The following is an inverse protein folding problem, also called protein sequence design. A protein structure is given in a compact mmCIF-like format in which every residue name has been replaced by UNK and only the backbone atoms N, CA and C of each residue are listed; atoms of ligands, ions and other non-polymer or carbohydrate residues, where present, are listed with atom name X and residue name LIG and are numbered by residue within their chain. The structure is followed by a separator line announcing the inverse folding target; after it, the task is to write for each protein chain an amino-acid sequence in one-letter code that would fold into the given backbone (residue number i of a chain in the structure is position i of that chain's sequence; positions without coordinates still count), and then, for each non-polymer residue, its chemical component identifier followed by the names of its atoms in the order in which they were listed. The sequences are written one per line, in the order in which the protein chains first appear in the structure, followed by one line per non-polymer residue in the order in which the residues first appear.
data_IF_801747851922
#
_entry.id   IF_801747851922
#
_cell.length_a   1.000
_cell.length_b   1.000
_cell.length_c   1.000
_cell.angle_alpha   90.00
_cell.angle_beta   90.00
_cell.angle_gamma   90.00
#
_symmetry.space_group_name_H-M   'P 1'
#
loop_
_entity.id
_entity.type
_entity.pdbx_description
1 polymer ?
#
# COMPACT_ATOMS: atom_id res chain seq x y z
N UNK A 1 10.61 -22.41 -2.77
CA UNK A 1 9.91 -22.26 -1.70
C UNK A 1 10.76 -21.46 -0.74
N UNK A 2 11.95 -21.15 -1.17
CA UNK A 2 12.49 -20.48 0.04
C UNK A 2 12.60 -18.86 -0.15
N UNK A 3 12.25 -18.47 -1.78
CA UNK A 3 11.85 -16.73 -1.49
C UNK A 3 10.19 -16.49 -1.03
N UNK A 4 9.35 -17.38 -0.86
CA UNK A 4 7.95 -16.75 -0.30
C UNK A 4 8.24 -16.38 1.46
N UNK A 5 9.46 -17.26 1.76
CA UNK A 5 9.91 -17.27 3.71
C UNK A 5 10.01 -15.85 3.64
N UNK A 6 11.37 -15.68 3.09
CA UNK A 6 12.21 -14.12 3.28
C UNK A 6 11.03 -13.14 3.05
N UNK A 7 9.85 -13.23 2.18
CA UNK A 7 9.24 -11.87 2.41
C UNK A 7 7.91 -11.71 3.60
N UNK A 8 7.66 -12.96 4.47
CA UNK A 8 7.11 -12.94 5.25
C UNK A 8 7.78 -13.01 7.13
N UNK A 9 9.32 -12.69 6.96
CA UNK A 9 10.23 -12.57 8.30
C UNK A 9 9.66 -11.34 8.88
N UNK A 10 9.56 -10.31 8.09
CA UNK A 10 9.19 -9.06 8.48
C UNK A 10 7.93 -8.85 9.05
N UNK A 11 7.55 -9.28 8.64
CA UNK A 11 5.88 -9.59 9.52
C UNK A 11 5.51 -10.22 10.68
N UNK A 12 6.77 -10.60 11.14
CA UNK A 12 6.04 -11.96 12.34
C UNK A 12 7.02 -11.40 13.72
N UNK A 13 7.23 -11.26 14.82
CA UNK A 13 7.58 -10.65 16.05
C UNK A 13 9.24 -11.99 16.24
N UNK A 14 10.56 -11.57 16.23
CA UNK A 14 11.46 -12.04 16.36
C UNK A 14 11.58 -13.33 17.56
N UNK A 15 10.60 -13.19 18.58
CA UNK A 15 10.77 -13.30 19.87
C UNK A 15 10.58 -14.85 19.96
N UNK A 16 9.71 -15.42 18.73
CA UNK A 16 9.65 -16.64 18.81
C UNK A 16 9.90 -18.12 18.28
N UNK A 17 11.05 -18.12 17.46
CA UNK A 17 11.47 -18.74 16.45
C UNK A 17 12.47 -20.07 17.23
N UNK A 18 11.46 -20.97 17.45
CA UNK A 18 12.20 -22.39 17.88
C UNK A 18 10.98 -23.26 16.34
N UNK A 19 11.88 -24.59 15.68
CA UNK A 19 11.20 -25.16 15.14
C UNK A 19 9.40 -25.72 15.45
N UNK A 20 9.06 -26.17 16.81
CA UNK A 20 8.07 -26.96 17.49
C UNK A 20 7.44 -25.19 17.54
N UNK A 21 7.75 -24.00 18.00
CA UNK A 21 7.24 -22.67 18.22
C UNK A 21 6.76 -22.43 16.96
N UNK A 22 7.16 -22.43 15.80
CA UNK A 22 6.84 -21.66 14.63
C UNK A 22 5.76 -22.56 14.29
N UNK A 23 5.12 -23.50 14.39
CA UNK A 23 3.90 -24.12 13.41
C UNK A 23 2.52 -23.71 14.44
N UNK A 24 2.84 -23.56 16.05
CA UNK A 24 1.98 -23.37 17.09
C UNK A 24 1.69 -21.85 16.87
N UNK A 25 2.38 -20.77 16.67
CA UNK A 25 2.12 -19.30 16.81
C UNK A 25 2.47 -19.08 15.83
N UNK A 26 2.68 -19.51 14.22
CA UNK A 26 2.38 -18.99 12.85
C UNK A 26 0.58 -19.12 12.61
N UNK A 27 0.35 -20.41 13.12
CA UNK A 27 -1.16 -20.85 13.03
C UNK A 27 -1.74 -19.89 13.77
N UNK A 28 -1.56 -19.11 15.18
CA UNK A 28 -2.01 -18.48 16.07
C UNK A 28 -2.51 -16.76 15.31
N UNK A 29 -0.99 -16.06 15.08
CA UNK A 29 -0.67 -15.13 15.18
C UNK A 29 -0.95 -14.83 13.55
N UNK A 30 -1.00 -15.92 12.72
CA UNK A 30 -1.73 -15.57 11.26
C UNK A 30 -3.20 -15.01 11.21
N UNK A 31 -3.79 -16.37 12.27
CA UNK A 31 -5.36 -15.37 12.39
C UNK A 31 -5.56 -14.46 12.85
N UNK A 32 -4.54 -13.92 14.15
CA UNK A 32 -4.93 -12.99 14.55
C UNK A 32 -5.07 -11.41 14.22
N UNK A 33 -3.85 -11.73 13.21
CA UNK A 33 -3.87 -10.53 12.40
C UNK A 33 -4.54 -10.44 11.26
N UNK A 34 -5.07 -11.20 10.69
CA UNK A 34 -6.33 -11.29 9.49
C UNK A 34 -7.44 -10.63 10.06
N UNK A 35 -8.20 -11.61 11.45
CA UNK A 35 -9.25 -11.33 11.55
C UNK A 35 -9.63 -10.52 12.94
N UNK A 36 -8.41 -9.82 13.90
CA UNK A 36 -8.34 -9.12 15.13
C UNK A 36 -9.07 -7.74 13.99
N UNK A 37 -10.51 -7.36 14.96
CA UNK A 37 -10.67 -6.21 15.67
C UNK A 37 -9.47 -5.25 15.62
N UNK A 38 -9.25 -4.15 14.58
CA UNK A 38 -8.31 -3.45 14.74
C UNK A 38 -7.89 -3.33 16.44
N UNK A 39 -6.71 -3.28 17.16
CA UNK A 39 -6.53 -3.64 18.78
C UNK A 39 -7.34 -2.21 19.13
N UNK A 40 -7.26 -2.67 20.40
CA UNK A 40 -7.64 -1.17 21.13
C UNK A 40 -6.65 -0.10 21.38
N UNK A 41 -5.63 -0.10 20.76
CA UNK A 41 -4.65 1.00 20.71
C UNK A 41 -4.69 1.36 18.89
N UNK A 42 -5.17 0.89 18.06
CA UNK A 42 -5.12 1.38 16.75
C UNK A 42 -5.85 2.53 16.81
N UNK A 43 -5.59 3.58 16.10
CA UNK A 43 -6.15 4.67 15.57
C UNK A 43 -7.40 4.24 14.71
N UNK A 44 -8.26 5.14 15.53
CA UNK A 44 -9.49 5.08 15.04
C UNK A 44 -10.31 6.62 14.51
N UNK A 45 -10.49 6.61 13.12
CA UNK A 45 -10.91 7.84 12.42
C UNK A 45 -12.55 7.66 12.06
N UNK A 46 -13.35 8.74 13.19
CA UNK A 46 -14.86 8.65 12.56
C UNK A 46 -14.91 9.15 11.39
N UNK A 47 -15.90 8.56 11.02
CA UNK A 47 -16.99 9.66 9.56
C UNK A 47 -17.67 10.78 9.68
N UNK A 48 -17.90 11.48 10.89
CA UNK A 48 -18.35 12.53 11.09
C UNK A 48 -18.02 13.81 9.86
N UNK A 49 -18.33 14.15 9.69
CA UNK A 49 -18.52 15.27 8.55
C UNK A 49 -17.94 14.73 7.11
N UNK A 50 -17.67 13.38 6.86
CA UNK A 50 -17.29 12.86 5.97
C UNK A 50 -18.64 12.25 4.89
N UNK A 51 -18.33 11.57 3.44
CA UNK A 51 -19.05 10.98 2.88
C UNK A 51 -18.23 9.51 2.85
N UNK A 52 -18.80 8.98 3.72
CA UNK A 52 -17.48 7.74 3.62
C UNK A 52 -18.34 6.26 3.46
N UNK A 53 -18.05 5.17 2.62
CA UNK A 53 -18.59 4.23 2.59
C UNK A 53 -17.94 3.57 1.21
N UNK A 54 -18.74 2.33 1.55
CA UNK A 54 -18.18 0.84 0.79
C UNK A 54 -18.97 1.48 -0.86
N UNK A 55 -18.25 1.33 -2.26
CA UNK A 55 -18.91 1.62 -3.32
C UNK A 55 -18.18 0.20 -4.31
N UNK A 56 -18.81 0.52 -5.25
CA UNK A 56 -18.61 -0.74 -6.77
C UNK A 56 -17.66 0.51 -7.98
N UNK A 57 -16.48 -0.05 -8.25
CA UNK A 57 -15.73 0.51 -9.06
C UNK A 57 -15.75 -0.56 -10.56
N UNK A 58 -17.01 -0.07 -11.93
CA UNK A 58 -16.84 -0.72 -12.82
C UNK A 58 -15.51 -1.11 -13.46
N UNK A 59 -15.50 -2.00 -13.81
CA UNK A 59 -14.26 -2.61 -14.53
C UNK A 59 -14.49 -3.35 -15.43
N UNK A 60 -13.48 -3.71 -16.64
CA UNK A 60 -14.12 -4.25 -18.15
C UNK A 60 -14.32 -5.56 -17.61
N UNK A 61 -14.29 -6.23 -16.66
CA UNK A 61 -15.15 -7.74 -16.46
C UNK A 61 -16.16 -7.76 -15.89
N UNK A 62 -16.50 -6.27 -15.38
CA UNK A 62 -17.65 -6.39 -14.02
C UNK A 62 -17.28 -5.25 -12.90
N UNK A 63 -17.32 -5.48 -11.97
CA UNK A 63 -17.28 -4.23 -10.92
C UNK A 63 -16.45 -4.70 -9.86
N UNK A 64 -15.61 -3.70 -9.35
CA UNK A 64 -14.92 -4.31 -7.94
C UNK A 64 -15.46 -3.77 -6.76
N UNK A 65 -15.39 -4.25 -5.39
CA UNK A 65 -15.37 -3.50 -4.24
C UNK A 65 -14.27 -2.14 -4.66
N UNK A 66 -14.81 -1.18 -3.27
CA UNK A 66 -13.90 -0.01 -2.80
C UNK A 66 -14.32 0.47 -1.40
N UNK A 67 -13.68 1.14 -0.84
CA UNK A 67 -14.47 2.13 0.12
C UNK A 67 -13.26 3.43 -0.20
N UNK A 68 -14.26 4.17 -0.21
CA UNK A 68 -14.34 5.53 -0.57
C UNK A 68 -14.50 6.66 0.84
N UNK A 69 -13.92 7.42 1.14
CA UNK A 69 -14.14 9.01 1.86
C UNK A 69 -13.69 10.19 1.11
N UNK A 70 -14.66 10.74 1.24
CA UNK A 70 -13.94 12.68 1.16
C UNK A 70 -15.19 13.65 2.07
N UNK A 71 -14.86 14.92 2.08
CA UNK A 71 -15.37 15.85 2.96
C UNK A 71 -17.03 16.00 2.95
N UNK A 72 -18.15 15.83 3.43
CA UNK A 72 -19.42 15.53 2.98
C UNK A 72 -19.83 17.39 2.11
N UNK A 73 -18.77 17.86 1.74
CA UNK A 73 -19.41 19.36 1.60
C UNK A 73 -18.04 19.91 0.70
N UNK A 74 -18.25 20.48 -0.45
CA UNK A 74 -17.42 20.90 -1.04
C UNK A 74 -17.10 20.49 -2.53
N UNK A 75 -15.96 20.36 -2.55
CA UNK A 75 -15.25 19.83 -4.02
C UNK A 75 -15.40 20.68 -4.92
N UNK A 76 -14.35 19.98 -6.18
CA UNK A 76 -13.90 18.28 -6.03
C UNK A 76 -12.59 18.98 -5.08
N UNK A 77 -12.09 17.56 -5.02
CA UNK A 77 -11.64 17.48 -4.03
C UNK A 77 -10.04 16.67 -4.36
N UNK A 78 -8.49 17.01 -3.94
CA UNK A 78 -7.73 16.56 -4.68
C UNK A 78 -7.78 14.99 -4.39
N UNK A 79 -7.28 13.91 -5.41
CA UNK A 79 -7.82 12.86 -5.16
C UNK A 79 -6.18 11.71 -4.94
N UNK A 80 -6.73 10.91 -3.50
CA UNK A 80 -5.07 9.98 -3.58
C UNK A 80 -6.09 8.58 -3.60
N UNK A 81 -5.36 7.68 -4.40
CA UNK A 81 -5.25 6.10 -4.81
C UNK A 81 -4.54 5.21 -3.47
N UNK A 82 -5.51 4.55 -2.36
CA UNK A 82 -5.21 3.94 -1.35
C UNK A 82 -4.93 2.60 -1.87
N UNK A 83 -3.56 2.07 -2.14
CA UNK A 83 -3.53 0.62 -2.42
C UNK A 83 -3.08 -0.20 -0.99
N UNK A 84 -3.98 -1.15 -0.72
CA UNK A 84 -4.33 -2.27 0.40
C UNK A 84 -2.55 -3.11 0.56
N UNK A 85 -2.42 -3.55 2.00
CA UNK A 85 -1.54 -4.55 1.84
C UNK A 85 -2.05 -6.09 1.66
N UNK A 86 -1.76 -7.01 1.76
CA UNK A 86 -1.36 -8.38 1.78
C UNK A 86 -2.77 -8.60 2.23
N UNK A 87 -3.51 -7.80 2.97
CA UNK A 87 -4.68 -8.02 3.78
C UNK A 87 -6.01 -8.17 3.21
N UNK A 88 -6.16 -7.25 1.99
CA UNK A 88 -6.93 -6.44 1.24
C UNK A 88 -7.37 -5.19 1.53
N UNK A 89 -8.64 -4.64 1.58
CA UNK A 89 -9.21 -3.23 2.06
C UNK A 89 -9.80 -3.24 3.51
N UNK A 90 -9.04 -4.11 4.62
CA UNK A 90 -9.42 -4.56 5.81
C UNK A 90 -9.42 -2.91 6.79
N UNK A 91 -9.90 -2.95 8.10
CA UNK A 91 -10.00 -1.80 8.88
C UNK A 91 -9.46 -0.75 8.86
N UNK A 92 -8.08 -0.93 9.11
CA UNK A 92 -7.06 0.05 9.13
C UNK A 92 -7.03 1.01 7.38
N UNK A 93 -6.95 -0.31 6.42
CA UNK A 93 -6.99 1.07 5.31
C UNK A 93 -8.23 1.55 5.21
N UNK A 94 -9.09 1.19 5.34
CA UNK A 94 -10.45 2.04 5.60
C UNK A 94 -10.52 3.42 6.16
N UNK A 95 -9.83 2.95 7.37
CA UNK A 95 -9.18 4.26 8.49
C UNK A 95 -7.90 5.06 8.04
N UNK A 96 -7.16 4.76 7.00
CA UNK A 96 -6.71 5.61 6.62
C UNK A 96 -7.03 6.35 5.04
N UNK A 97 -8.04 5.92 4.75
CA UNK A 97 -9.03 6.77 3.39
C UNK A 97 -9.98 7.41 4.62
N UNK A 98 -10.12 7.66 5.14
CA UNK A 98 -10.80 8.64 6.64
C UNK A 98 -10.04 9.52 6.80
N UNK A 99 -8.49 9.34 7.35
CA UNK A 99 -7.62 9.99 7.74
C UNK A 99 -7.16 11.08 6.56
N UNK A 100 -7.04 10.72 5.37
CA UNK A 100 -7.41 11.44 4.09
C UNK A 100 -8.47 12.01 3.80
N UNK A 101 -9.75 11.94 4.14
CA UNK A 101 -10.79 12.47 3.90
C UNK A 101 -11.21 13.86 4.82
N UNK A 102 -10.59 13.57 6.09
CA UNK A 102 -10.42 14.71 6.88
C UNK A 102 -9.74 15.70 6.56
N UNK A 103 -8.45 15.69 6.07
CA UNK A 103 -7.36 16.48 5.31
C UNK A 103 -7.89 16.91 4.45
N UNK A 104 -9.38 17.22 3.77
CA UNK A 104 -9.89 17.46 2.76
C UNK A 104 -9.64 16.55 1.30
N UNK A 105 -8.80 15.69 0.72
CA UNK A 105 -8.81 14.45 0.05
C UNK A 105 -10.05 13.59 -0.18
N UNK A 106 -10.64 13.98 -1.44
CA UNK A 106 -11.14 12.47 -1.85
C UNK A 106 -10.11 11.20 -2.08
N UNK A 107 -10.51 9.88 -1.52
CA UNK A 107 -9.58 9.22 -0.92
C UNK A 107 -10.36 8.01 -1.50
N UNK A 108 -9.62 6.78 -2.16
CA UNK A 108 -9.97 5.26 -2.40
C UNK A 108 -9.36 4.29 -2.46
N UNK A 109 -10.01 3.43 -1.91
CA UNK A 109 -9.08 2.28 -1.78
C UNK A 109 -9.64 1.07 -2.78
N UNK A 110 -9.83 0.34 -3.82
CA UNK A 110 -10.27 -0.33 -4.73
C UNK A 110 -9.97 -2.07 -4.22
N UNK A 111 -10.60 -3.05 -3.79
CA UNK A 111 -10.13 -4.38 -3.39
C UNK A 111 -9.63 -4.71 -4.44
N UNK A 112 -8.00 -4.97 -4.52
CA UNK A 112 -8.04 -5.44 -6.32
C UNK A 112 -7.77 -7.18 -5.92
N UNK A 113 -8.05 -7.51 -4.74
CA UNK A 113 -8.23 -9.28 -4.88
C UNK A 113 -9.42 -9.38 -5.25
N UNK A 114 -10.39 -8.85 -5.79
CA UNK A 114 -11.92 -9.15 -6.01
C UNK A 114 -11.98 -10.52 -6.56
N UNK A 115 -10.84 -10.53 -7.75
CA UNK A 115 -11.20 -11.66 -8.57
C UNK A 115 -10.83 -13.15 -8.74
N UNK A 116 -9.59 -12.57 -7.64
CA UNK A 116 -8.43 -14.18 -6.55
C UNK A 116 -9.65 -14.48 -5.64
N UNK A 117 -9.79 -13.68 -4.79
CA UNK A 117 -10.76 -14.18 -3.56
C UNK A 117 -10.41 -13.21 -2.69
N UNK A 118 -11.13 -13.76 -1.43
CA UNK A 118 -11.58 -12.52 -0.07
C UNK A 118 -10.18 -13.16 0.62
N UNK A 119 -9.14 -12.21 1.20
CA UNK A 119 -7.83 -12.24 2.15
C UNK A 119 -8.48 -12.32 3.25
N UNK A 120 -9.58 -12.46 3.70
CA UNK A 120 -10.07 -12.34 4.92
C UNK A 120 -10.26 -13.56 5.53
N UNK A 121 -10.10 -14.84 4.65
CA UNK A 121 -10.69 -16.17 4.94
C UNK A 121 -9.20 -17.06 5.16
N UNK A 122 -7.82 -16.08 5.30
CA UNK A 122 -7.00 -17.04 5.22
C UNK A 122 -6.57 -16.52 6.94
N UNK A 123 -6.02 -17.54 7.22
CA UNK A 123 -5.52 -17.69 8.44
C UNK A 123 -4.08 -17.39 8.43
N UNK A 124 -3.93 -17.71 7.39
CA UNK A 124 -2.04 -17.55 7.85
C UNK A 124 -1.71 -16.89 6.51
N UNK A 125 0.10 -16.16 6.49
CA UNK A 125 0.19 -15.22 5.72
C UNK A 125 0.52 -16.04 4.35
N UNK A 126 1.52 -17.18 4.80
CA UNK A 126 2.14 -17.69 3.56
C UNK A 126 1.14 -18.52 2.72
N UNK A 127 -0.39 -18.91 2.97
CA UNK A 127 -1.33 -19.69 2.07
C UNK A 127 -2.03 -18.12 2.16
N UNK A 128 -2.21 -17.35 1.92
CA UNK A 128 -3.15 -16.05 1.53
C UNK A 128 -1.98 -15.70 0.96
N UNK A 129 -0.78 -15.41 0.35
CA UNK A 129 0.36 -15.04 -0.41
C UNK A 129 0.51 -16.08 -1.95
N UNK A 130 0.08 -17.23 -1.56
CA UNK A 130 -0.26 -18.72 -2.34
C UNK A 130 -1.32 -18.75 -2.92
N UNK A 131 -2.06 -18.49 -2.54
CA UNK A 131 -3.84 -18.66 -2.92
C UNK A 131 -4.41 -16.98 -3.38
N UNK A 132 -3.68 -16.51 -3.42
CA UNK A 132 -4.36 -14.82 -3.70
C UNK A 132 -3.44 -14.03 -4.17
N UNK A 133 -2.34 -14.15 -3.04
CA UNK A 133 -1.77 -12.44 -4.06
C UNK A 133 -0.69 -12.57 -4.73
N UNK A 134 -0.09 -14.02 -5.36
CA UNK A 134 0.79 -14.53 -6.11
C UNK A 134 0.53 -14.76 -7.75
N UNK A 135 -1.41 -14.61 -7.22
CA UNK A 135 -2.29 -15.09 -8.41
C UNK A 135 -3.04 -13.99 -9.14
N UNK A 136 -2.65 -12.69 -8.36
CA UNK A 136 -2.48 -11.35 -8.88
C UNK A 136 -2.01 -10.51 -10.22
N UNK A 137 -2.28 -10.38 -11.37
CA UNK A 137 -1.68 -10.35 -12.44
C UNK A 137 -1.22 -8.69 -12.11
N UNK A 138 -0.16 -8.15 -12.58
CA UNK A 138 0.56 -7.00 -12.33
C UNK A 138 -0.62 -6.28 -13.41
N UNK A 139 -0.95 -6.89 -14.55
CA UNK A 139 -1.48 -5.55 -15.21
C UNK A 139 -2.96 -5.66 -15.05
N UNK A 140 -3.83 -6.58 -14.56
CA UNK A 140 -5.20 -6.36 -13.97
C UNK A 140 -4.96 -4.98 -12.72
N UNK A 141 -4.05 -5.40 -12.18
CA UNK A 141 -3.67 -4.50 -10.77
C UNK A 141 -3.34 -2.99 -11.56
N UNK A 142 -2.75 -2.81 -12.87
CA UNK A 142 -2.75 -1.27 -13.35
C UNK A 142 -3.79 -0.86 -14.06
N UNK A 143 -5.07 -2.14 -14.77
CA UNK A 143 -6.25 -1.68 -14.85
C UNK A 143 -7.12 -1.44 -13.56
N UNK A 144 -7.21 -1.83 -12.68
CA UNK A 144 -7.95 -1.45 -11.74
C UNK A 144 -8.01 -0.18 -11.14
N UNK A 145 -6.31 0.16 -11.08
CA UNK A 145 -6.14 1.44 -10.41
C UNK A 145 -6.69 2.20 -11.70
N UNK A 146 -6.66 2.51 -12.86
CA UNK A 146 -7.09 3.19 -14.01
C UNK A 146 -8.76 3.39 -14.11
N UNK A 147 -9.49 2.14 -14.00
CA UNK A 147 -10.80 2.15 -13.29
C UNK A 147 -11.00 3.37 -12.35
N UNK A 148 -10.20 3.15 -11.55
CA UNK A 148 -10.38 3.62 -9.84
C UNK A 148 -10.71 4.92 -9.69
N UNK A 149 -9.47 5.94 -10.87
CA UNK A 149 -9.13 7.14 -11.37
C UNK A 149 -10.37 7.39 -11.73
N UNK A 150 -11.09 7.11 -13.32
CA UNK A 150 -12.12 7.10 -13.76
C UNK A 150 -13.24 7.12 -13.20
N UNK A 151 -13.59 6.36 -12.52
CA UNK A 151 -14.51 6.33 -11.25
C UNK A 151 -14.59 7.47 -10.59
N UNK A 152 -13.75 7.89 -9.92
CA UNK A 152 -13.33 8.76 -9.02
C UNK A 152 -13.87 10.55 -9.91
N UNK A 153 -13.42 10.33 -11.08
CA UNK A 153 -12.92 11.40 -11.82
C UNK A 153 -14.66 12.08 -12.16
N UNK A 154 -15.51 10.49 -12.93
CA UNK A 154 -16.74 10.49 -13.14
C UNK A 154 -17.88 10.77 -11.80
N UNK A 155 -16.96 11.17 -10.30
CA UNK A 155 -18.50 11.07 -9.38
C UNK A 155 -17.85 13.13 -9.53
N UNK A 156 -17.36 13.67 -10.19
CA UNK A 156 -17.46 15.19 -10.10
C UNK A 156 -17.19 15.73 -8.68
N UNK A 157 -16.59 14.97 -7.90
CA UNK A 157 -16.44 15.31 -6.42
C UNK A 157 -14.63 15.15 -6.45
N UNK A 158 -14.15 14.44 -7.22
CA UNK A 158 -12.27 14.17 -7.25
C UNK A 158 -11.94 15.11 -8.88
N UNK A 159 -11.16 15.55 -7.95
CA UNK A 159 -9.75 16.66 -8.71
C UNK A 159 -8.69 15.37 -8.95
N UNK A 160 -8.80 14.84 -10.32
CA UNK A 160 -7.85 14.26 -10.56
C UNK A 160 -6.42 14.70 -11.69
N UNK A 161 -7.05 16.50 -11.40
CA UNK A 161 -5.76 16.61 -11.94
C UNK A 161 -4.46 17.12 -10.77
N UNK A 162 -4.96 16.39 -9.55
CA UNK A 162 -4.38 16.77 -8.19
C UNK A 162 -4.73 15.50 -7.91
N UNK A 163 -4.04 14.18 -8.84
CA UNK A 163 -3.52 12.69 -8.34
C UNK A 163 -2.70 12.55 -7.48
N UNK A 164 -2.58 11.63 -6.25
CA UNK A 164 -1.78 10.85 -5.81
C UNK A 164 -2.00 9.60 -4.87
N UNK A 165 -1.15 9.03 -5.17
CA UNK A 165 -1.30 7.57 -4.71
C UNK A 165 -0.27 7.00 -3.69
N UNK A 166 -0.91 6.50 -2.93
CA UNK A 166 -0.01 5.25 -1.34
C UNK A 166 -0.38 4.00 -1.08
N UNK A 167 0.50 3.50 -0.84
CA UNK A 167 0.16 1.95 -0.78
C UNK A 167 1.48 1.20 0.30
N UNK A 168 0.89 0.54 1.00
CA UNK A 168 1.44 -0.21 2.06
C UNK A 168 2.08 -1.57 1.89
N UNK A 169 2.67 -2.28 2.03
CA UNK A 169 3.91 -3.52 1.95
C UNK A 169 3.82 -4.18 0.14
N UNK A 170 2.56 -4.98 -0.29
CA UNK A 170 2.31 -4.86 -1.46
C UNK A 170 1.91 -4.13 -1.92
N UNK A 171 1.15 -3.19 -1.67
CA UNK A 171 0.54 -1.71 -2.49
C UNK A 171 1.84 -1.20 -2.76
N UNK A 172 2.89 -0.34 -1.60
CA UNK A 172 3.81 -0.08 -1.78
C UNK A 172 4.43 -0.32 -2.75
N UNK A 173 5.04 -1.77 -3.20
CA UNK A 173 4.91 -1.81 -4.51
C UNK A 173 4.65 -1.86 -6.13
N UNK A 174 3.10 -1.64 -5.56
CA UNK A 174 2.24 -1.05 -6.61
C UNK A 174 2.41 0.09 -6.92
N UNK A 175 2.66 0.88 -5.50
CA UNK A 175 3.14 2.05 -6.12
C UNK A 175 4.30 2.93 -7.17
N UNK A 176 5.32 1.86 -6.85
CA UNK A 176 6.20 1.90 -7.90
C UNK A 176 5.86 1.54 -9.14
N UNK A 177 5.01 0.75 -9.50
CA UNK A 177 4.59 0.21 -10.84
C UNK A 177 3.77 1.03 -11.65
N UNK A 178 2.81 1.44 -10.54
CA UNK A 178 2.02 2.47 -11.16
C UNK A 178 2.24 3.93 -11.14
N UNK A 179 3.57 4.77 -10.59
CA UNK A 179 4.09 5.74 -11.14
C UNK A 179 4.89 5.60 -12.36
N UNK A 180 5.21 4.27 -12.70
CA UNK A 180 5.69 4.08 -14.36
C UNK A 180 4.15 4.18 -15.07
N UNK A 181 3.47 3.44 -14.70
CA UNK A 181 2.13 3.76 -15.84
C UNK A 181 1.81 4.46 -15.90
N UNK A 182 1.09 5.47 -14.82
CA UNK A 182 0.24 6.23 -15.19
C UNK A 182 0.90 7.79 -15.42
N UNK A 183 0.60 8.55 -16.12
CA UNK A 183 1.37 10.24 -16.69
C UNK A 183 0.76 11.32 -16.05
N UNK A 184 -0.45 11.08 -15.55
CA UNK A 184 -1.77 12.01 -14.94
C UNK A 184 -1.12 12.15 -13.45
N UNK A 185 -0.38 11.49 -12.88
CA UNK A 185 -0.22 10.97 -11.44
C UNK A 185 1.07 12.08 -11.41
N UNK A 186 0.71 12.70 -10.08
CA UNK A 186 1.76 14.26 -9.84
C UNK A 186 2.56 13.85 -8.47
N UNK A 187 1.77 12.97 -7.48
CA UNK A 187 2.75 12.42 -6.35
C UNK A 187 2.85 10.79 -5.62
N UNK A 188 3.58 10.40 -5.83
CA UNK A 188 4.05 8.54 -5.44
C UNK A 188 4.20 8.24 -3.78
N UNK A 189 3.92 8.18 -3.02
CA UNK A 189 4.40 7.32 -1.57
C UNK A 189 4.02 6.03 -1.55
N UNK A 190 5.39 4.91 -1.16
CA UNK A 190 5.49 3.72 -1.49
C UNK A 190 6.38 3.51 0.11
N UNK A 191 5.18 3.02 1.20
CA UNK A 191 5.52 2.50 2.31
C UNK A 191 6.04 1.20 2.19
N UNK A 192 7.04 0.70 2.87
CA UNK A 192 7.93 -0.45 2.76
C UNK A 192 7.73 -1.69 1.88
N UNK A 193 7.36 -1.28 0.56
CA UNK A 193 7.38 -1.89 -1.04
C UNK A 193 8.48 -2.59 -1.33
N UNK A 194 8.45 -3.80 -1.59
CA UNK A 194 9.04 -4.74 -2.45
C UNK A 194 9.73 -4.01 -3.28
N UNK A 195 11.30 -3.82 -3.26
CA UNK A 195 12.20 -3.13 -4.11
C UNK A 195 12.53 -4.33 -5.63
N UNK A 196 12.88 -5.45 -5.27
CA UNK A 196 13.14 -6.63 -6.16
C UNK A 196 13.05 -8.06 -5.89
N UNK A 197 12.48 -8.69 -6.34
CA UNK A 197 12.37 -10.25 -6.17
C UNK A 197 12.30 -10.94 -7.70
N UNK A 198 12.45 -12.62 -6.98
CA UNK A 198 12.29 -12.97 -8.85
C UNK A 198 11.06 -12.78 -9.45
N UNK A 199 10.77 -12.69 -10.85
CA UNK A 199 10.23 -12.66 -11.69
C UNK A 199 9.39 -13.40 -11.89
N UNK A 200 7.99 -13.28 -12.01
CA UNK A 200 6.84 -14.39 -12.59
C UNK A 200 6.26 -14.07 -13.96
N UNK A 201 5.84 -14.71 -14.52
CA UNK A 201 5.17 -14.53 -15.72
C UNK A 201 3.57 -13.81 -15.01
N UNK A 202 3.49 -13.59 -14.38
CA UNK A 202 1.95 -12.68 -13.35
C UNK A 202 2.96 -11.47 -12.80
N UNK A 203 3.47 -11.23 -12.72
CA UNK A 203 4.83 -10.12 -11.89
C UNK A 203 5.82 -10.21 -12.66
N UNK A 204 5.81 -8.98 -13.74
CA UNK A 204 6.90 -10.00 -14.65
C UNK A 204 8.27 -8.83 -14.71
N UNK A 205 7.68 -7.43 -13.39
CA UNK A 205 9.03 -6.32 -13.01
C UNK A 205 8.44 -6.01 -11.61
N UNK A 206 9.55 -5.75 -11.38
CA UNK A 206 9.61 -5.29 -10.15
C UNK A 206 10.24 -3.57 -9.96
N UNK A 207 10.22 -2.77 -8.70
CA UNK A 207 10.54 -1.43 -9.05
C UNK A 207 11.72 -0.79 -9.50
N UNK A 208 13.18 -2.27 -8.94
CA UNK A 208 13.88 -1.78 -9.87
C UNK A 208 14.66 -1.66 -10.88
N UNK A 209 13.27 -2.55 -12.03
CA UNK A 209 13.53 -2.80 -13.40
C UNK A 209 12.71 -1.57 -14.18
N UNK A 210 12.05 -0.31 -13.16
CA UNK A 210 11.19 0.49 -13.98
C UNK A 210 11.73 2.06 -13.45
N UNK A 211 12.70 1.92 -12.84
CA UNK A 211 13.61 3.19 -12.22
C UNK A 211 13.51 4.30 -13.41
N UNK A 212 14.15 3.90 -14.69
CA UNK A 212 14.25 4.71 -15.82
C UNK A 212 12.90 5.08 -16.28
N UNK A 213 11.62 4.13 -16.11
CA UNK A 213 10.18 4.79 -16.98
C UNK A 213 9.50 5.14 -15.67
N UNK A 214 9.72 5.74 -14.50
CA UNK A 214 8.96 6.66 -13.69
C UNK A 214 8.74 7.95 -13.91
N UNK A 215 6.83 8.01 -14.15
CA UNK A 215 6.44 9.48 -14.68
C UNK A 215 6.46 10.36 -13.86
N UNK A 216 6.10 9.68 -12.13
CA UNK A 216 5.74 10.62 -11.17
C UNK A 216 6.98 10.79 -10.43
N UNK A 217 7.37 11.45 -9.62
CA UNK A 217 7.93 11.58 -8.79
C UNK A 217 7.02 10.39 -7.49
N UNK A 218 8.61 9.80 -6.41
CA UNK A 218 8.16 8.78 -6.00
C UNK A 218 8.97 9.16 -4.64
N UNK A 219 8.50 9.06 -3.57
CA UNK A 219 8.67 8.95 -1.71
C UNK A 219 8.83 7.29 -1.55
N UNK A 220 9.77 6.95 -1.25
CA UNK A 220 9.86 5.54 -0.37
C UNK A 220 10.28 5.66 0.72
N UNK A 221 9.42 5.08 1.35
CA UNK A 221 9.33 4.95 2.82
C UNK A 221 9.80 3.34 3.53
N UNK A 222 11.10 2.61 4.39
CA UNK A 222 11.67 1.86 4.19
C UNK A 222 12.38 1.98 5.95
N UNK A 223 12.43 0.64 6.74
CA UNK A 223 12.91 0.54 7.83
C UNK A 223 13.93 -0.09 7.56
N UNK A 224 15.24 0.02 8.48
CA UNK A 224 16.54 -0.37 8.57
C UNK A 224 16.72 -1.90 9.23
N UNK A 225 15.09 -2.41 9.89
CA UNK A 225 14.98 -3.88 10.58
C UNK A 225 14.68 -4.79 9.76
N UNK A 226 14.07 -4.05 8.52
CA UNK A 226 12.81 -4.97 7.54
C UNK A 226 13.72 -5.87 6.91
N UNK A 227 13.62 -7.44 7.41
CA UNK A 227 13.95 -8.53 7.09
C UNK A 227 13.99 -9.00 5.50
N UNK A 228 12.65 -8.45 5.41
CA UNK A 228 11.92 -8.69 3.65
C UNK A 228 12.39 -7.65 2.80
N UNK A 229 12.95 -6.70 2.67
CA UNK A 229 13.59 -5.90 2.29
C UNK A 229 14.95 -4.76 2.78
N UNK A 230 16.08 -5.92 2.42
CA UNK A 230 17.26 -5.39 2.72
C UNK A 230 17.55 -3.63 2.25
N UNK A 231 18.67 -2.93 3.00
CA UNK A 231 18.78 -1.57 2.75
C UNK A 231 19.41 -1.48 1.38
N UNK A 232 20.18 -2.95 1.13
CA UNK A 232 20.82 -2.54 0.12
C UNK A 232 20.35 -2.42 -1.18
N UNK A 233 18.86 -3.56 -0.91
CA UNK A 233 18.22 -3.21 -2.39
C UNK A 233 17.58 -1.75 -2.08
N UNK A 234 17.14 -0.84 -1.40
CA UNK A 234 16.56 0.38 -0.66
C UNK A 234 18.10 1.23 -2.29
N UNK A 235 18.91 0.68 -1.43
CA UNK A 235 19.96 2.19 -1.86
C UNK A 235 20.34 1.69 -3.64
N UNK A 236 20.34 0.44 -3.90
CA UNK A 236 20.38 0.21 -5.22
C UNK A 236 18.97 0.85 -6.12
N UNK A 237 17.65 1.01 -5.59
CA UNK A 237 16.59 2.26 -6.44
C UNK A 237 16.74 3.45 -6.30
N UNK A 238 17.81 3.63 -5.30
CA UNK A 238 17.99 5.36 -5.10
C UNK A 238 19.22 5.69 -6.04
N UNK A 239 19.99 5.02 -6.48
CA UNK A 239 21.57 4.60 -7.85
C UNK A 239 20.56 4.29 -8.81
N UNK A 240 19.96 3.68 -8.71
CA UNK A 240 18.93 3.76 -10.31
C UNK A 240 18.61 5.22 -10.70
N UNK A 241 16.99 5.55 -9.35
CA UNK A 241 16.35 6.36 -10.08
C UNK A 241 17.36 8.10 -9.74
N UNK A 242 18.69 8.09 -9.50
CA UNK A 242 19.72 9.08 -9.43
C UNK A 242 20.36 8.39 -11.01
N UNK A 243 20.57 7.38 -11.41
CA UNK A 243 21.30 7.36 -13.17
C UNK A 243 20.17 7.75 -13.94
N UNK A 244 18.84 7.29 -13.32
CA UNK A 244 17.83 7.58 -14.12
C UNK A 244 17.45 9.37 -14.65
N UNK A 245 17.87 10.22 -13.83
CA UNK A 245 17.54 11.18 -13.33
C UNK A 245 15.93 11.56 -13.30
N UNK A 246 15.39 10.39 -12.25
CA UNK A 246 14.25 10.48 -11.75
C UNK A 246 13.83 11.36 -10.80
N UNK A 247 12.86 12.09 -10.62
CA UNK A 247 12.73 12.10 -8.57
C UNK A 247 12.36 11.40 -8.12
N UNK A 248 13.18 10.84 -7.56
CA UNK A 248 13.20 9.64 -5.97
C UNK A 248 13.71 10.50 -4.52
N UNK A 249 13.26 10.36 -3.44
CA UNK A 249 13.28 10.41 -2.32
C UNK A 249 13.48 9.02 -1.50
N UNK A 250 13.90 8.33 -1.08
CA UNK A 250 14.14 7.10 0.02
C UNK A 250 14.37 7.48 1.26
N UNK A 251 13.60 7.40 2.10
CA UNK A 251 13.62 7.34 3.06
C UNK A 251 13.77 6.30 4.54
N UNK A 252 15.12 6.19 5.34
CA UNK A 252 15.39 4.78 5.71
C UNK A 252 15.43 4.86 6.95
N UNK A 253 14.56 4.64 8.13
CA UNK A 253 14.64 4.36 9.33
C UNK A 253 15.48 3.95 10.30
N UNK A 254 16.36 4.36 10.83
CA UNK A 254 16.71 3.11 12.34
C UNK A 254 15.87 2.13 12.86
N UNK A 255 16.22 0.97 12.79
CA UNK A 255 15.21 0.06 14.29
C UNK A 255 14.15 0.15 13.80
N UNK A 256 13.95 0.37 12.53
CA UNK A 256 12.39 0.49 12.09
C UNK A 256 11.99 -0.89 11.55
N UNK A 257 11.39 -1.87 11.61
CA UNK A 257 10.59 -3.31 11.18
C UNK A 257 9.42 -2.71 9.73
N UNK A 258 9.90 -3.99 9.09
CA UNK A 258 8.37 -3.90 7.76
C UNK A 258 7.17 -3.65 9.02
N UNK A 259 5.87 -3.21 8.21
CA UNK A 259 4.71 -2.60 8.30
C UNK A 259 5.02 -1.57 9.57
N UNK A 260 5.78 -0.58 9.52
CA UNK A 260 5.56 0.24 10.49
C UNK A 260 4.95 1.40 10.94
N UNK A 261 3.83 1.69 9.59
CA UNK A 261 2.68 2.17 9.65
C UNK A 261 1.52 1.62 10.60
N UNK A 262 1.60 0.23 10.45
CA UNK A 262 0.40 -0.44 10.47
C UNK A 262 -0.24 -0.46 12.21
N UNK A 263 -0.46 0.77 12.89
CA UNK A 263 -0.88 0.48 14.03
C UNK A 263 -1.66 -0.62 15.32
N UNK A 264 -2.12 -0.92 14.13
CA UNK A 264 -3.03 -2.61 14.71
C UNK A 264 -1.96 -3.40 15.02
N UNK A 265 -0.70 -3.44 14.58
CA UNK A 265 0.41 -4.54 14.73
C UNK A 265 1.65 -4.18 15.62
N UNK A 266 2.29 -5.43 15.98
CA UNK A 266 3.45 -5.09 17.04
C UNK A 266 4.40 -4.40 16.68
N UNK A 267 4.81 -4.29 15.23
CA UNK A 267 5.41 -4.02 14.64
C UNK A 267 5.66 -1.94 14.11
N UNK A 268 4.16 -1.75 14.57
CA UNK A 268 3.89 -0.10 14.48
C UNK A 268 5.72 1.13 15.46
N UNK A 269 5.52 1.36 14.52
CA UNK A 269 6.66 2.55 15.65
C UNK A 269 5.97 4.07 15.42
N UNK A 270 5.25 4.68 16.07
CA UNK A 270 4.60 5.77 16.39
C UNK A 270 5.04 6.85 15.63
N UNK A 271 6.61 7.15 16.00
CA UNK A 271 7.44 8.38 15.78
C UNK A 271 8.04 8.04 13.96
N UNK A 272 7.93 6.93 14.15
CA UNK A 272 8.27 6.58 12.09
C UNK A 272 7.38 6.80 11.54
N UNK A 273 5.80 6.24 11.42
CA UNK A 273 4.79 6.41 10.73
C UNK A 273 4.35 7.71 10.63
N UNK A 274 4.52 8.79 12.41
CA UNK A 274 4.13 10.06 12.30
C UNK A 274 5.12 10.80 11.17
N UNK A 275 6.54 10.55 11.14
CA UNK A 275 6.89 11.13 10.82
C UNK A 275 7.04 11.03 9.12
N UNK A 276 7.03 10.04 8.60
CA UNK A 276 6.80 9.51 6.59
C UNK A 276 5.27 10.02 6.47
N UNK A 277 4.23 9.55 7.76
CA UNK A 277 3.16 10.63 7.17
C UNK A 277 2.86 12.17 6.67
N UNK A 278 3.72 12.77 7.89
CA UNK A 278 4.09 14.19 7.50
C UNK A 278 5.03 14.25 5.92
N UNK A 279 5.90 13.73 5.94
CA UNK A 279 6.79 13.46 4.66
C UNK A 279 5.85 13.23 3.59
N UNK A 280 4.84 12.38 3.76
CA UNK A 280 4.20 11.91 2.53
C UNK A 280 3.07 12.70 2.20
N UNK A 281 2.42 14.20 3.72
CA UNK A 281 1.19 14.85 3.07
C UNK A 281 2.58 16.31 2.31
N UNK A 282 3.77 16.33 2.82
CA UNK A 282 4.39 17.38 2.39
C UNK A 282 4.96 16.90 0.89
N UNK A 283 5.03 15.58 0.41
CA UNK A 283 5.52 15.47 -0.66
C UNK A 283 4.34 15.78 -1.95
N UNK A 284 3.29 15.24 -1.64
CA UNK A 284 1.99 15.52 -2.50
C UNK A 284 1.68 16.94 -2.74
N UNK A 285 2.03 17.75 -1.62
CA UNK A 285 1.72 19.02 -1.94
C UNK A 285 2.55 20.03 -2.26
N UNK A 286 3.79 19.65 -2.63
CA UNK A 286 5.12 19.64 -3.65
C UNK A 286 5.27 19.56 -4.68
N UNK A 287 4.50 18.53 -4.70
CA UNK A 287 4.71 17.91 -6.09
C UNK A 287 2.36 18.39 -7.04
N UNK A 288 2.35 19.22 -6.27
CA UNK A 288 0.67 19.55 -7.03
C UNK A 288 -0.29 18.67 -6.69
N UNK A 289 -0.45 17.79 -5.81
CA UNK A 289 -1.57 16.69 -5.57
C UNK A 289 -2.13 17.14 -4.32
N UNK A 290 -2.18 18.02 -3.48
CA UNK A 290 -3.10 18.93 -2.80
C UNK A 290 -3.40 20.11 -3.00
#
# INVERSE_FOLDING_TARGET
MDAVESGLEGLLPRSQWSRRGFVVTSLATGFALSVQPVSADAIHTDATGLDAGEVKIPVADGSIPAYRAMPDKGGPFPTVLVVQEVFGVHEHIKDLVRRFAKLGYFAIAPELYARQGDPSKYTDIPTLISEIVSKVPDSQVMSDLDATEAYAKGTGKADTNKLAITGFCWGGRIVWLYSAHNPALKAATAWYGVIDRPRTELQPKYPIDLAADLKAPVLGLYGAADTGIPVESVERMRAACKAANKTCELVIYPDTPHGFNADYRPSYRPEAAKDGWAKMLAWFKDHGAA
#
